data_IF_331652412467
#
_entry.id   IF_331652412467
#
_cell.length_a   1.000
_cell.length_b   1.000
_cell.length_c   1.000
_cell.angle_alpha   90.00
_cell.angle_beta   90.00
_cell.angle_gamma   90.00
#
_symmetry.space_group_name_H-M   'P 1'
#
loop_
_entity.id
_entity.type
_entity.pdbx_description
1 polymer ?
#
# COMPACT_ATOMS: atom_id res chain seq x y z
N UNK A 1 -15.20 8.72 2.63
CA UNK A 1 -14.52 7.42 2.00
C UNK A 1 -15.46 5.81 2.58
N UNK A 2 -15.63 5.25 1.33
CA UNK A 2 -16.32 3.96 1.63
C UNK A 2 -15.27 3.14 2.29
N UNK A 3 -16.17 2.24 2.75
CA UNK A 3 -15.86 0.91 3.46
C UNK A 3 -15.32 0.57 1.92
N UNK A 4 -13.85 -0.31 2.16
CA UNK A 4 -13.50 -0.71 1.10
C UNK A 4 -14.55 -2.51 0.60
N UNK A 5 -13.92 -2.84 -0.54
CA UNK A 5 -14.72 -4.19 -0.75
C UNK A 5 -14.37 -5.19 -0.48
N UNK A 6 -15.57 -6.14 -0.29
CA UNK A 6 -15.36 -6.94 0.65
C UNK A 6 -14.58 -8.06 0.18
N UNK A 7 -14.16 -8.34 -0.76
CA UNK A 7 -12.68 -9.03 -1.08
C UNK A 7 -11.18 -8.61 -0.64
N UNK A 8 -11.85 -6.99 0.29
CA UNK A 8 -10.28 -6.73 0.33
C UNK A 8 -9.52 -5.77 -0.84
N UNK A 9 -9.56 -5.98 -1.39
CA UNK A 9 -8.84 -5.18 -3.09
C UNK A 9 -8.92 -3.70 -2.64
N UNK A 10 -7.95 -3.18 -3.34
CA UNK A 10 -7.71 -1.27 -3.50
C UNK A 10 -9.19 -1.12 -3.65
N UNK A 11 -10.06 -0.08 -2.90
CA UNK A 11 -10.94 0.23 -3.92
C UNK A 11 -10.80 1.27 -5.21
N UNK A 12 -11.84 1.22 -5.85
CA UNK A 12 -11.53 2.01 -7.25
C UNK A 12 -11.16 3.06 -7.27
N UNK A 13 -11.84 4.04 -6.20
CA UNK A 13 -10.95 5.54 -6.21
C UNK A 13 -9.24 5.17 -5.97
N UNK A 14 -8.60 4.15 -5.17
CA UNK A 14 -7.51 4.05 -4.89
C UNK A 14 -6.61 3.46 -6.62
N UNK A 15 -7.47 2.48 -7.64
CA UNK A 15 -6.93 2.03 -8.69
C UNK A 15 -6.91 2.96 -10.10
N UNK A 16 -8.30 4.01 -9.98
CA UNK A 16 -8.20 5.45 -10.03
C UNK A 16 -7.35 6.41 -10.48
N UNK A 17 -6.90 6.83 -9.28
CA UNK A 17 -5.87 7.37 -9.08
C UNK A 17 -4.72 7.13 -9.31
N UNK A 18 -3.93 5.27 -9.22
CA UNK A 18 -2.90 5.21 -9.71
C UNK A 18 -2.75 5.10 -10.88
N UNK A 19 -3.54 4.68 -11.58
CA UNK A 19 -4.13 4.90 -13.21
C UNK A 19 -3.61 6.33 -13.87
N UNK A 20 -4.30 7.46 -13.53
CA UNK A 20 -3.97 8.78 -13.46
C UNK A 20 -2.62 8.78 -12.71
N UNK A 21 -1.57 8.48 -12.68
CA UNK A 21 -0.66 9.05 -11.76
C UNK A 21 0.05 8.13 -12.37
N UNK A 22 0.12 6.65 -13.02
CA UNK A 22 1.00 5.96 -14.23
C UNK A 22 0.90 6.89 -15.58
N UNK A 23 -0.11 7.65 -16.19
CA UNK A 23 -0.34 8.04 -17.45
C UNK A 23 0.32 9.89 -17.09
N UNK A 24 0.16 10.02 -15.94
CA UNK A 24 1.09 11.58 -15.42
C UNK A 24 2.59 11.12 -15.43
N UNK A 25 2.93 10.05 -14.93
CA UNK A 25 4.40 9.79 -15.33
C UNK A 25 5.16 9.14 -16.43
N UNK A 26 4.11 9.12 -17.14
CA UNK A 26 4.67 8.28 -18.80
C UNK A 26 4.77 9.69 -19.53
N UNK A 27 3.91 10.61 -19.27
CA UNK A 27 3.72 11.55 -20.11
C UNK A 27 5.43 12.62 -19.92
N UNK A 28 5.59 12.58 -18.58
CA UNK A 28 6.81 12.89 -18.20
C UNK A 28 8.35 12.74 -19.03
N UNK A 29 8.15 11.35 -19.35
CA UNK A 29 9.69 10.97 -19.89
C UNK A 29 9.68 11.30 -21.29
N UNK A 30 8.99 12.29 -21.74
CA UNK A 30 9.26 12.35 -23.45
C UNK A 30 9.92 14.48 -23.15
N UNK A 31 10.05 14.81 -21.95
CA UNK A 31 10.34 16.51 -22.28
C UNK A 31 12.31 16.21 -21.85
N UNK A 32 12.91 17.24 -22.96
CA UNK A 32 13.75 17.86 -23.13
C UNK A 32 14.35 18.23 -21.65
N UNK A 33 14.54 17.62 -20.39
CA UNK A 33 15.09 18.30 -19.30
C UNK A 33 16.12 17.51 -18.93
N UNK A 34 16.89 18.11 -17.74
CA UNK A 34 18.36 17.21 -16.95
C UNK A 34 17.30 16.25 -16.26
N UNK A 35 18.37 14.86 -16.10
CA UNK A 35 18.01 13.80 -15.45
C UNK A 35 17.63 14.28 -13.49
N UNK A 36 18.13 15.70 -13.16
CA UNK A 36 18.36 15.94 -11.87
C UNK A 36 16.82 16.73 -11.67
N UNK A 37 16.52 17.33 -13.00
CA UNK A 37 15.05 18.26 -13.02
C UNK A 37 13.86 16.89 -13.10
N UNK A 38 14.03 16.35 -13.44
CA UNK A 38 13.04 15.14 -14.33
C UNK A 38 13.32 14.52 -12.64
N UNK A 39 13.78 13.86 -11.97
CA UNK A 39 13.62 13.39 -10.74
C UNK A 39 13.40 13.77 -9.64
N UNK A 40 13.32 15.34 -9.47
CA UNK A 40 12.84 16.56 -8.30
C UNK A 40 11.12 16.66 -8.85
N UNK A 41 11.17 16.44 -10.43
CA UNK A 41 9.60 16.45 -10.44
C UNK A 41 8.52 15.33 -10.16
N UNK A 42 9.09 14.14 -10.46
CA UNK A 42 8.71 12.83 -9.93
C UNK A 42 8.69 12.66 -8.90
N UNK A 43 9.78 12.74 -7.49
CA UNK A 43 9.54 13.10 -6.29
C UNK A 43 8.01 13.97 -5.83
N UNK A 44 8.03 15.10 -6.70
CA UNK A 44 6.98 16.12 -5.87
C UNK A 44 5.79 15.49 -6.44
N UNK A 45 5.34 15.19 -7.75
CA UNK A 45 4.12 14.38 -8.34
C UNK A 45 3.90 13.00 -7.15
N UNK A 46 4.63 12.19 -7.32
CA UNK A 46 4.55 11.15 -6.15
C UNK A 46 4.42 11.50 -4.70
N UNK A 47 5.00 12.16 -4.25
CA UNK A 47 4.73 12.71 -2.97
C UNK A 47 3.27 13.38 -2.56
N UNK A 48 3.08 14.12 -3.58
CA UNK A 48 1.98 15.15 -3.68
C UNK A 48 0.97 14.32 -3.57
N UNK A 49 0.70 12.69 -4.45
CA UNK A 49 -0.20 11.68 -5.09
C UNK A 49 -0.43 10.82 -4.16
N UNK A 50 0.95 10.07 -3.68
CA UNK A 50 0.72 9.06 -2.78
C UNK A 50 0.88 8.65 -1.49
N UNK A 51 0.93 9.77 -0.69
CA UNK A 51 1.30 10.06 0.46
C UNK A 51 -0.52 10.16 0.70
N UNK A 52 -1.34 11.03 0.23
CA UNK A 52 -2.20 11.24 0.42
C UNK A 52 -3.59 10.38 -0.17
N UNK A 53 -2.97 9.48 -0.99
CA UNK A 53 -3.50 7.97 -1.02
C UNK A 53 -3.61 6.76 -0.65
N UNK A 54 -2.31 7.12 -0.03
CA UNK A 54 -1.86 5.88 1.24
C UNK A 54 -2.37 6.29 2.77
N UNK A 55 -2.85 7.53 3.09
CA UNK A 55 -3.46 8.02 3.85
C UNK A 55 -4.54 7.49 4.18
N UNK A 56 -5.50 7.54 2.96
CA UNK A 56 -6.65 7.30 2.26
C UNK A 56 -7.09 5.97 2.72
N UNK A 57 -6.10 5.28 2.06
CA UNK A 57 -5.95 3.46 2.24
C UNK A 57 -5.95 3.37 4.49
N UNK A 58 -5.36 3.77 4.59
CA UNK A 58 -4.94 3.35 6.56
C UNK A 58 -5.98 4.08 6.98
N UNK A 59 -7.01 5.22 6.47
CA UNK A 59 -7.95 5.53 7.01
C UNK A 59 -9.32 4.93 7.09
N UNK A 60 -9.11 3.96 6.07
CA UNK A 60 -10.31 2.70 5.33
C UNK A 60 -10.07 1.45 6.31
N UNK A 61 -8.81 1.45 6.38
CA UNK A 61 -7.93 -0.12 7.46
C UNK A 61 -8.28 -0.01 9.19
N UNK A 62 -8.36 1.35 9.28
CA UNK A 62 -8.53 1.43 10.74
C UNK A 62 -10.00 1.38 11.13
N UNK A 63 -10.77 1.06 10.42
CA UNK A 63 -11.97 0.81 10.50
C UNK A 63 -12.77 -0.86 10.45
N UNK A 64 -11.49 -1.59 10.22
CA UNK A 64 -11.57 -2.81 10.29
C UNK A 64 -10.89 -3.86 11.04
N UNK A 65 -11.15 -5.20 11.48
CA UNK A 65 -10.58 -5.95 12.22
C UNK A 65 -8.72 -6.16 12.10
N UNK A 66 -7.86 -6.53 12.57
CA UNK A 66 -6.61 -6.14 12.74
C UNK A 66 -6.23 -7.16 11.19
N UNK A 67 -6.75 -8.31 11.07
CA UNK A 67 -6.60 -9.03 10.26
C UNK A 67 -7.66 -8.87 8.45
N UNK A 68 -8.26 -7.94 9.07
CA UNK A 68 -9.02 -7.34 7.32
C UNK A 68 -8.24 -6.03 6.95
N UNK A 69 -7.57 -5.20 7.79
CA UNK A 69 -7.07 -4.33 8.08
C UNK A 69 -5.93 -4.51 7.99
N UNK A 70 -5.01 -5.32 7.70
CA UNK A 70 -3.37 -5.82 7.47
C UNK A 70 -4.24 -6.54 6.06
N UNK A 71 -4.43 -7.00 5.62
CA UNK A 71 -5.03 -7.35 4.50
C UNK A 71 -5.28 -6.64 3.49
N UNK A 72 -6.19 -5.61 3.58
CA UNK A 72 -6.05 -4.51 2.78
C UNK A 72 -5.05 -3.92 2.73
N UNK A 73 -4.62 -3.56 3.24
CA UNK A 73 -3.49 -2.70 3.65
C UNK A 73 -2.05 -3.45 2.40
N UNK A 74 -1.93 -4.38 2.68
CA UNK A 74 -1.13 -5.06 1.79
C UNK A 74 -1.48 -5.35 0.17
N UNK A 75 -2.51 -5.47 0.25
CA UNK A 75 -3.27 -5.07 -1.61
C UNK A 75 -3.14 -4.17 -1.96
N UNK A 76 -3.40 -3.20 -0.86
CA UNK A 76 -3.25 -1.30 -1.40
C UNK A 76 -1.83 -1.19 -1.70
N UNK A 77 -0.81 -1.56 -0.89
CA UNK A 77 0.61 -1.34 -0.85
C UNK A 77 1.25 -2.15 -2.00
N UNK A 78 0.90 -3.13 -2.12
CA UNK A 78 1.38 -4.00 -3.64
C UNK A 78 1.19 -3.91 -4.91
N UNK A 79 -0.07 -3.13 -4.96
CA UNK A 79 -0.88 -2.37 -5.96
C UNK A 79 0.05 -1.37 -6.59
N UNK A 80 0.20 -0.33 -5.85
CA UNK A 80 1.01 1.14 -5.35
C UNK A 80 2.46 0.38 -6.09
N UNK A 81 3.44 -0.50 -5.04
CA UNK A 81 4.60 -0.95 -5.77
C UNK A 81 4.76 -1.56 -6.95
N UNK A 82 3.68 -2.68 -7.49
CA UNK A 82 3.45 -2.89 -8.64
C UNK A 82 3.48 -1.82 -10.15
N UNK A 83 2.67 -0.99 -9.66
CA UNK A 83 2.70 0.96 -10.43
C UNK A 83 3.72 1.73 -10.21
N UNK A 84 4.71 1.71 -9.21
CA UNK A 84 5.50 1.82 -9.64
C UNK A 84 6.64 1.31 -9.67
N UNK A 85 6.71 -0.19 -10.00
CA UNK A 85 8.25 -1.04 -10.48
C UNK A 85 8.40 -0.50 -12.20
N UNK A 86 7.46 0.43 -13.11
CA UNK A 86 8.11 0.36 -13.71
C UNK A 86 8.73 2.09 -14.49
N UNK A 87 8.49 2.64 -13.42
CA UNK A 87 9.62 3.96 -13.17
C UNK A 87 10.61 4.16 -12.49
N UNK A 88 11.67 4.82 -13.60
CA UNK A 88 13.11 5.00 -13.01
C UNK A 88 12.66 6.15 -11.79
N UNK A 89 13.41 6.23 -10.69
CA UNK A 89 13.77 6.77 -9.46
C UNK A 89 13.11 6.70 -8.47
N UNK A 90 12.60 4.95 -8.43
CA UNK A 90 11.04 5.01 -7.91
C UNK A 90 12.17 4.09 -6.66
N UNK A 91 13.50 3.13 -6.26
CA UNK A 91 14.21 2.62 -6.45
C UNK A 91 13.50 2.71 -3.90
N UNK A 92 13.81 4.00 -3.70
CA UNK A 92 13.53 3.96 -2.26
C UNK A 92 12.40 4.23 -1.96
N UNK A 93 11.08 4.18 -2.90
CA UNK A 93 9.84 4.25 -2.30
C UNK A 93 9.43 2.71 -2.24
N UNK A 94 9.55 2.15 -3.42
CA UNK A 94 9.51 0.31 -3.15
C UNK A 94 10.10 0.13 -2.08
N UNK A 95 11.28 -0.06 -1.56
CA UNK A 95 12.24 -0.72 -0.52
C UNK A 95 11.15 0.39 1.05
N UNK A 96 10.65 1.41 0.87
CA UNK A 96 9.59 1.84 1.97
C UNK A 96 8.53 1.00 1.66
N UNK A 97 7.57 0.70 0.89
CA UNK A 97 6.52 0.35 0.45
C UNK A 97 6.86 -1.65 0.60
N UNK A 98 7.78 -2.51 0.23
CA UNK A 98 8.25 -3.54 0.74
C UNK A 98 8.62 -3.53 2.28
N UNK A 99 8.68 -2.55 2.69
CA UNK A 99 9.15 -2.47 4.12
C UNK A 99 8.08 -2.85 4.86
N UNK A 100 6.69 -1.97 4.82
CA UNK A 100 5.45 -1.81 5.01
C UNK A 100 4.74 -3.11 4.72
N UNK A 101 4.83 -3.34 4.19
CA UNK A 101 4.29 -4.70 3.44
C UNK A 101 4.50 -6.01 4.23
N UNK A 102 5.78 -6.59 4.68
CA UNK A 102 6.56 -7.22 5.74
C UNK A 102 5.79 -6.94 7.05
N UNK A 103 6.19 -5.41 7.60
CA UNK A 103 5.42 -5.31 8.86
C UNK A 103 3.51 -5.86 9.19
N UNK A 104 2.96 -5.38 7.79
CA UNK A 104 1.38 -6.10 7.98
C UNK A 104 1.74 -7.58 7.82
N UNK A 105 2.32 -8.49 6.92
CA UNK A 105 2.33 -9.49 6.81
C UNK A 105 2.59 -10.50 8.39
N UNK A 106 3.58 -9.70 9.41
CA UNK A 106 4.39 -10.27 10.18
C UNK A 106 2.92 -10.09 11.42
N UNK A 107 2.27 -8.65 11.05
CA UNK A 107 0.40 -8.64 11.89
C UNK A 107 -0.11 -9.03 11.94
N UNK A 108 -0.38 -10.53 10.45
CA UNK A 108 -1.35 -11.54 9.94
C UNK A 108 -0.89 -12.78 10.75
N UNK A 109 0.14 -13.00 10.51
CA UNK A 109 1.15 -14.23 10.88
C UNK A 109 1.14 -14.23 12.53
N UNK A 110 1.34 -12.94 13.11
CA UNK A 110 0.73 -12.80 14.56
C UNK A 110 -0.40 -12.84 14.97
N UNK A 111 -1.72 -12.79 14.56
CA UNK A 111 -2.90 -12.54 15.13
C UNK A 111 -3.07 -14.46 14.58
N UNK A 112 -2.48 -15.40 13.67
CA UNK A 112 -3.41 -16.49 13.25
C UNK A 112 -2.29 -17.65 14.24
N UNK A 113 -1.15 -17.08 14.47
CA UNK A 113 -0.56 -17.76 15.84
C UNK A 113 -1.87 -17.66 17.00
N UNK A 114 -2.19 -16.29 17.71
CA UNK A 114 -2.92 -15.96 19.01
C UNK A 114 -3.96 -16.75 18.78
N UNK A 115 -4.66 -17.50 17.54
CA UNK A 115 -5.90 -18.35 17.66
C UNK A 115 -5.63 -19.80 17.67
N UNK A 116 -4.65 -19.80 17.58
CA UNK A 116 -3.79 -21.31 18.06
C UNK A 116 -3.29 -21.78 19.45
N UNK A 117 -2.69 -20.43 19.89
CA UNK A 117 -2.58 -20.09 21.19
C UNK A 117 -3.34 -20.31 22.33
N UNK A 118 -4.73 -19.54 22.21
CA UNK A 118 -5.76 -19.04 22.36
C UNK A 118 -6.76 -20.94 22.84
N UNK A 119 -6.33 -21.13 21.37
CA UNK A 119 -7.39 -22.61 21.42
C UNK A 119 -6.62 -24.09 22.55
N UNK A 120 -5.31 -23.58 22.93
CA UNK A 120 -4.60 -24.52 23.50
C UNK A 120 -4.83 -24.03 24.96
N UNK A 121 -5.30 -23.03 25.09
CA UNK A 121 -5.47 -23.04 26.84
C UNK A 121 -6.89 -23.12 27.36
N UNK A 122 -7.71 -23.50 26.61
CA UNK A 122 -9.15 -24.03 27.01
C UNK A 122 -8.97 -25.78 27.50
N UNK A 123 -8.02 -26.38 27.83
CA UNK A 123 -7.89 -27.65 28.33
C UNK A 123 -7.46 -27.21 29.82
N UNK A 124 -7.65 -26.06 30.92
CA UNK A 124 -6.58 -26.62 32.18
C UNK A 124 -7.44 -25.39 32.91
N UNK A 125 -8.51 -26.21 33.28
CA UNK A 125 -9.69 -25.43 34.48
C UNK A 125 -10.72 -26.54 34.73
N UNK A 126 -9.45 -27.89 35.72
CA UNK A 126 -10.75 -28.89 36.14
C UNK A 126 -10.29 -28.65 37.35
#
# INVERSE_FOLDING_TARGET
MDLPPPDLSPSQVVNETLSLLKEVLSSHDTAVSSVSEQQSAYEKIMNCLLDPLLQCCMVAANRMNSADSATYMINCLHNVETCLGVFEFTDVKLDVLSTQIAIHVETLAKGASRIHIGALDIGNTL
#
